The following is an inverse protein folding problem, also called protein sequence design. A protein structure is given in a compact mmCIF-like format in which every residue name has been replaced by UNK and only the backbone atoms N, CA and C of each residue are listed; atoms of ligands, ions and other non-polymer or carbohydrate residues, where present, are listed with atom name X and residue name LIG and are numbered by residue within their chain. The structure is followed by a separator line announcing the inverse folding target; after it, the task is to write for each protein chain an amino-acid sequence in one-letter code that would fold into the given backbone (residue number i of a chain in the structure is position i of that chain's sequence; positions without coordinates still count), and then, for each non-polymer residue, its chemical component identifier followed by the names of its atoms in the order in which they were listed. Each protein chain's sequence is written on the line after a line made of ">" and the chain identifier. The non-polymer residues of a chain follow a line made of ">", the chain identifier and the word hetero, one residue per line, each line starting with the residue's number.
data_IF_345957687837
#
_entry.id   IF_345957687837
#
_cell.length_a   1.000
_cell.length_b   1.000
_cell.length_c   1.000
_cell.angle_alpha   90.00
_cell.angle_beta   90.00
_cell.angle_gamma   90.00
#
_symmetry.space_group_name_H-M   'P 1'
#
loop_
_entity.id
_entity.type
_entity.pdbx_description
1 polymer ?
#
# COMPACT_ATOMS: atom_id res chain seq x y z
N UNK A 1 -11.02 -8.23 11.60
CA UNK A 1 -11.13 -7.35 10.85
C UNK A 1 -10.90 -7.27 9.46
N UNK A 2 -12.27 -6.64 8.92
CA UNK A 2 -12.05 -7.04 6.61
C UNK A 2 -11.10 -6.60 6.14
N UNK A 3 -10.54 -7.48 5.06
CA UNK A 3 -9.57 -7.17 4.13
C UNK A 3 -9.96 -6.44 3.07
N UNK A 4 -9.26 -5.23 2.43
CA UNK A 4 -9.05 -4.62 1.31
C UNK A 4 -8.30 -4.93 0.55
N UNK A 5 -8.75 -4.78 -0.36
CA UNK A 5 -7.66 -4.26 -1.69
C UNK A 5 -7.27 -2.86 -2.19
N UNK A 6 -6.20 -2.39 -1.95
CA UNK A 6 -6.02 -1.11 -1.94
C UNK A 6 -5.15 -1.02 -2.93
N UNK A 7 -5.08 -0.37 -4.41
CA UNK A 7 -4.47 0.19 -5.74
C UNK A 7 -3.81 1.76 -5.22
N UNK A 8 -2.74 1.91 -4.50
CA UNK A 8 -1.65 2.89 -5.26
C UNK A 8 -0.95 3.79 -6.23
N UNK A 9 -1.31 4.71 -6.48
CA UNK A 9 -0.60 4.99 -7.96
C UNK A 9 0.32 5.88 -7.70
N UNK A 10 1.45 5.83 -8.94
CA UNK A 10 2.55 6.33 -8.65
C UNK A 10 1.95 7.84 -9.74
N UNK A 11 2.45 9.06 -9.28
CA UNK A 11 2.42 10.46 -9.81
C UNK A 11 3.24 11.48 -9.39
N UNK A 12 3.12 12.72 -9.67
CA UNK A 12 3.65 14.18 -9.28
C UNK A 12 5.17 13.96 -9.68
N UNK A 13 5.89 13.89 -8.75
CA UNK A 13 7.59 14.25 -9.06
C UNK A 13 8.12 13.14 -9.26
N UNK A 14 7.38 11.83 -9.26
CA UNK A 14 7.66 10.08 -9.53
C UNK A 14 8.52 10.47 -10.68
N UNK A 15 10.12 10.41 -10.55
CA UNK A 15 11.55 10.33 -11.31
C UNK A 15 11.03 8.63 -12.33
N UNK A 16 10.43 8.75 -13.39
CA UNK A 16 9.89 7.82 -14.39
C UNK A 16 11.32 7.01 -14.88
N UNK A 17 12.89 7.85 -15.10
CA UNK A 17 13.90 7.27 -14.83
C UNK A 17 14.65 6.81 -14.33
N UNK A 18 14.29 6.19 -12.81
CA UNK A 18 14.51 6.05 -11.97
C UNK A 18 14.28 5.02 -11.11
N UNK A 19 14.60 3.55 -10.97
CA UNK A 19 14.02 2.68 -9.81
C UNK A 19 13.61 3.06 -8.68
N UNK A 20 12.38 2.51 -8.16
CA UNK A 20 11.88 2.83 -6.85
C UNK A 20 12.79 2.80 -5.90
N UNK A 21 13.77 2.51 -5.52
CA UNK A 21 14.89 2.37 -4.67
C UNK A 21 15.84 3.70 -4.82
N UNK A 22 15.51 4.71 -6.18
CA UNK A 22 16.47 5.78 -6.47
C UNK A 22 15.88 6.85 -6.07
N UNK A 23 14.26 6.85 -5.72
CA UNK A 23 13.53 7.90 -5.44
C UNK A 23 13.78 8.79 -4.39
N UNK A 24 13.57 9.89 -4.55
CA UNK A 24 13.94 10.79 -3.28
C UNK A 24 12.44 10.46 -2.01
N UNK A 25 13.10 10.18 -1.23
CA UNK A 25 12.83 9.90 0.09
C UNK A 25 12.26 8.19 0.36
N UNK A 26 12.85 7.19 -0.34
CA UNK A 26 12.94 5.88 -0.36
C UNK A 26 13.08 5.40 0.70
N UNK A 27 14.10 6.08 1.65
CA UNK A 27 14.24 5.52 2.71
C UNK A 27 13.18 5.42 4.26
N UNK A 28 12.84 6.90 4.29
CA UNK A 28 11.52 7.26 4.95
C UNK A 28 10.51 6.44 4.50
N UNK A 29 9.91 6.29 3.38
CA UNK A 29 8.96 6.40 2.86
C UNK A 29 8.86 4.52 3.28
N UNK A 30 9.98 3.84 2.87
CA UNK A 30 9.96 1.99 3.09
C UNK A 30 9.78 1.67 4.59
N UNK A 31 10.65 2.70 5.70
CA UNK A 31 10.52 2.95 6.92
C UNK A 31 8.73 3.21 7.65
N UNK A 32 7.74 3.37 6.79
CA UNK A 32 6.55 3.93 6.71
C UNK A 32 5.84 2.41 6.64
N UNK A 33 6.54 2.03 5.46
CA UNK A 33 5.52 1.18 5.06
C UNK A 33 6.04 -0.61 5.75
N UNK A 34 7.11 -0.77 6.08
CA UNK A 34 7.69 -2.23 7.11
C UNK A 34 7.15 -1.86 8.32
N UNK A 35 6.66 -0.63 8.94
CA UNK A 35 5.86 -0.21 10.23
C UNK A 35 4.32 -0.74 10.01
N UNK A 36 3.45 -0.62 8.97
CA UNK A 36 2.60 -0.85 8.50
C UNK A 36 2.43 -2.20 8.34
N UNK A 37 3.45 -3.34 8.37
CA UNK A 37 3.50 -4.82 7.80
C UNK A 37 3.76 -5.06 9.45
N UNK A 38 4.51 -4.71 10.10
CA UNK A 38 4.60 -5.17 11.63
C UNK A 38 3.69 -4.82 12.22
N UNK A 39 3.16 -3.71 11.74
CA UNK A 39 1.83 -3.51 12.58
C UNK A 39 0.04 -4.55 12.27
N UNK A 40 0.64 -5.42 11.29
CA UNK A 40 -0.74 -6.25 10.59
C UNK A 40 -1.38 -5.48 9.83
N UNK A 41 -1.05 -4.38 9.45
CA UNK A 41 -1.83 -3.61 8.65
C UNK A 41 -1.75 -4.01 7.23
N UNK A 42 -0.57 -4.07 6.60
CA UNK A 42 -0.67 -4.23 5.08
C UNK A 42 -0.27 -6.16 5.40
N UNK A 43 -1.29 -7.02 4.52
CA UNK A 43 -0.60 -8.30 4.59
C UNK A 43 0.06 -9.07 3.64
N UNK A 44 0.06 -8.53 2.51
CA UNK A 44 1.00 -8.44 1.40
C UNK A 44 1.09 -6.67 0.51
N UNK A 45 2.13 -6.54 -0.47
CA UNK A 45 1.99 -5.60 -1.02
C UNK A 45 3.39 -5.27 -1.78
N UNK A 46 2.90 -4.91 -3.02
CA UNK A 46 4.40 -4.99 -3.99
C UNK A 46 4.07 -4.05 -5.20
N UNK A 47 4.76 -3.70 -5.73
CA UNK A 47 4.76 -2.68 -7.42
C UNK A 47 3.99 -4.23 -8.31
N UNK A 48 3.10 -3.49 -8.98
CA UNK A 48 2.47 -4.52 -10.30
C UNK A 48 3.50 -4.10 -11.52
N UNK A 49 2.80 -5.07 -12.47
CA UNK A 49 4.03 -5.47 -13.88
C UNK A 49 4.23 -3.65 -14.21
N UNK A 50 2.89 -3.19 -14.57
CA UNK A 50 3.26 -2.01 -14.99
C UNK A 50 4.02 -0.63 -14.58
N UNK A 51 4.15 -0.83 -13.23
CA UNK A 51 5.38 0.13 -12.80
C UNK A 51 4.36 1.38 -12.47
N UNK A 52 3.33 1.43 -12.98
CA UNK A 52 2.43 2.76 -12.38
C UNK A 52 1.86 2.37 -11.53
N UNK A 53 1.34 1.29 -10.85
CA UNK A 53 0.47 1.24 -9.82
C UNK A 53 1.14 0.38 -8.71
N UNK A 54 1.05 0.15 -7.13
CA UNK A 54 1.51 -1.05 -6.06
C UNK A 54 0.03 -1.69 -6.00
N UNK A 55 0.25 -2.61 -5.33
CA UNK A 55 -1.08 -3.63 -4.70
C UNK A 55 -0.83 -3.83 -3.43
N UNK A 56 -2.08 -3.58 -2.59
CA UNK A 56 -1.99 -3.89 -1.17
C UNK A 56 -3.02 -4.73 -0.76
N UNK A 57 -2.57 -5.51 0.22
CA UNK A 57 -3.90 -6.14 0.91
C UNK A 57 -3.54 -5.96 2.56
N UNK A 58 -4.86 -5.38 2.48
CA UNK A 58 -5.09 -4.13 4.10
C UNK A 58 -5.96 -5.10 4.72
N UNK A 59 -5.70 -5.33 6.09
CA UNK A 59 -6.41 -5.02 6.81
C UNK A 59 -6.87 -4.13 7.88
N UNK A 60 -8.51 -3.67 7.88
CA UNK A 60 -8.19 -2.37 8.77
C UNK A 60 -10.19 -2.39 8.51
N UNK A 61 -10.75 -1.47 10.03
CA UNK A 61 -12.00 -1.39 10.20
C UNK A 61 -12.34 -0.73 8.97
N UNK A 62 -11.91 -0.16 8.39
CA UNK A 62 -12.62 0.80 6.87
C UNK A 62 -11.93 1.87 6.35
N UNK A 63 -12.49 1.98 4.82
CA UNK A 63 -11.80 2.57 4.05
C UNK A 63 -11.18 3.83 4.85
N UNK A 64 -12.11 4.66 5.46
CA UNK A 64 -11.64 5.37 6.23
C UNK A 64 -9.81 5.65 6.94
N UNK A 65 -10.12 4.26 7.42
CA UNK A 65 -9.35 4.47 8.38
C UNK A 65 -7.69 4.17 7.67
N UNK A 66 -8.16 3.18 6.38
CA UNK A 66 -6.93 3.23 5.56
C UNK A 66 -6.49 4.14 4.36
N UNK A 67 -7.57 5.30 4.80
CA UNK A 67 -6.63 6.46 3.97
C UNK A 67 -6.31 7.90 5.07
N UNK A 68 -6.47 7.06 6.10
CA UNK A 68 -6.09 7.95 7.24
C UNK A 68 -4.40 7.54 7.60
N UNK A 69 -4.14 6.03 7.22
CA UNK A 69 -2.92 5.55 7.22
C UNK A 69 -1.97 5.92 6.41
N UNK A 70 -2.93 5.60 4.99
CA UNK A 70 -1.57 6.02 4.26
C UNK A 70 -1.27 7.60 3.72
N UNK A 71 -2.31 8.70 4.14
CA UNK A 71 -1.83 9.77 4.10
C UNK A 71 -0.43 10.10 4.89
N UNK A 72 -0.15 9.59 5.82
CA UNK A 72 1.13 10.04 6.71
C UNK A 72 2.69 9.39 5.75
N UNK A 73 2.57 8.67 4.76
CA UNK A 73 3.53 8.54 4.05
C UNK A 73 4.26 9.63 3.84
N UNK A 74 5.42 9.84 3.42
CA UNK A 74 5.97 10.49 3.26
C UNK A 74 5.88 11.18 1.36
N UNK A 75 5.46 9.88 0.57
CA UNK A 75 5.09 9.55 -0.49
C UNK A 75 3.70 9.83 -1.11
N UNK A 76 2.88 10.06 -0.09
CA UNK A 76 1.38 11.01 -0.02
C UNK A 76 1.82 11.91 0.10
N UNK A 77 2.40 12.71 0.89
CA UNK A 77 2.78 14.10 1.06
C UNK A 77 2.98 14.92 -0.13
N UNK A 78 4.12 14.13 -0.72
CA UNK A 78 4.95 14.88 -1.72
C UNK A 78 3.98 14.71 -2.86
N UNK A 79 2.90 14.03 -3.21
CA UNK A 79 1.93 13.58 -4.12
C UNK A 79 2.95 12.42 -5.36
N UNK A 80 3.76 11.69 -4.43
CA UNK A 80 4.58 10.49 -4.85
C UNK A 80 3.33 9.20 -5.34
N UNK A 81 2.87 8.94 -4.46
CA UNK A 81 1.97 7.49 -4.31
C UNK A 81 0.86 8.18 -3.86
N UNK A 82 -0.43 7.83 -4.51
CA UNK A 82 -2.06 7.99 -3.94
C UNK A 82 -2.79 6.79 -4.27
N UNK A 83 -3.72 6.80 -3.22
CA UNK A 83 -4.69 6.02 -3.45
C UNK A 83 -5.44 5.85 -4.72
N UNK A 84 -5.83 4.86 -5.94
CA UNK A 84 -5.91 4.87 -6.81
C UNK A 84 -7.59 3.71 -6.61
N UNK A 85 -7.58 3.36 -5.89
CA UNK A 85 -9.43 2.14 -5.57
C UNK A 85 -8.73 1.67 -3.80
N UNK A 86 -9.68 1.42 -3.26
CA UNK A 86 -9.79 0.89 -2.37
C UNK A 86 -11.15 0.21 -2.12
N UNK A 87 -10.55 -1.38 -2.22
CA UNK A 87 -12.07 -2.29 -2.33
C UNK A 87 -12.15 -2.34 -0.99
N UNK A 88 -13.28 -3.33 -0.80
CA UNK A 88 -13.08 -4.42 0.58
C UNK A 88 -13.45 -5.97 -0.40
N UNK A 89 -12.52 -6.62 0.15
CA UNK A 89 -12.60 -7.93 -0.51
C UNK A 89 -12.84 -9.16 0.60
N UNK A 90 -13.89 -10.07 -0.12
CA UNK A 90 -14.19 -11.02 0.78
C UNK A 90 -13.73 -12.45 0.22
N UNK A 91 -12.47 -13.04 1.05
CA UNK A 91 -11.37 -13.97 0.40
C UNK A 91 -12.54 -15.38 0.81
N UNK A 92 -12.36 -15.43 -0.54
CA UNK A 92 -13.22 -17.19 -0.76
C UNK A 92 -12.09 -18.20 -0.97
N UNK A 93 -10.44 -18.09 -1.47
CA UNK A 93 -9.88 -18.74 -1.36
C UNK A 93 -8.48 -18.64 -0.70
N UNK A 94 -8.00 -19.26 0.39
CA UNK A 94 -7.01 -19.04 0.88
C UNK A 94 -5.88 -20.03 1.09
N UNK A 95 -5.23 -20.23 -0.18
CA UNK A 95 -4.34 -21.39 0.15
C UNK A 95 -3.38 -21.64 1.06
N UNK A 96 -2.90 -20.36 1.42
CA UNK A 96 -1.55 -19.88 2.45
C UNK A 96 -2.42 -19.72 3.82
N UNK A 97 -3.40 -19.44 4.08
CA UNK A 97 -3.51 -18.95 5.43
C UNK A 97 -3.56 -17.48 5.79
N UNK A 98 -2.72 -16.82 4.91
CA UNK A 98 -2.72 -15.46 5.10
C UNK A 98 -3.99 -14.61 5.64
N UNK A 99 -5.23 -15.04 5.78
CA UNK A 99 -6.07 -14.45 6.24
C UNK A 99 -7.24 -15.27 7.24
N UNK A 100 -6.40 -16.25 7.81
CA UNK A 100 -6.92 -17.07 8.52
C UNK A 100 -7.76 -16.38 9.65
N UNK A 101 -6.93 -15.54 10.10
CA UNK A 101 -7.23 -15.07 11.64
C UNK A 101 -7.66 -13.46 11.34
N UNK A 102 -8.21 -12.95 10.66
CA UNK A 102 -8.46 -11.92 9.99
C UNK A 102 -10.13 -12.14 10.59
#
# INVERSE_FOLDING_TARGET
>A
MPLYVVRLRRGGPWNWSRDMREQAGWEDHARFMDDLVEAGFIVLGGPLEGGRDTLHIVEAPSEVAIRERFKKDPWAANGMLRPASIELWTVLLDGRGLAADS
#
